data_IF_918895672215
#
_entry.id   IF_918895672215
#
_cell.length_a   1.000
_cell.length_b   1.000
_cell.length_c   1.000
_cell.angle_alpha   90.00
_cell.angle_beta   90.00
_cell.angle_gamma   90.00
#
_symmetry.space_group_name_H-M   'P 1'
#
loop_
_entity.id
_entity.type
_entity.pdbx_description
1 polymer ?
#
# COMPACT_ATOMS: atom_id res chain seq x y z
N UNK A 1 -6.64 13.92 -5.65
CA UNK A 1 -5.48 14.03 -5.13
C UNK A 1 -4.64 13.97 -6.62
N UNK A 2 -3.19 14.67 -6.58
CA UNK A 2 -2.64 14.79 -7.89
C UNK A 2 -1.76 13.52 -7.45
N UNK A 3 -1.89 12.62 -8.53
CA UNK A 3 -0.79 11.64 -8.91
C UNK A 3 -0.52 11.45 -10.19
N UNK A 4 1.09 11.32 -10.33
CA UNK A 4 2.18 11.48 -11.45
C UNK A 4 1.24 12.15 -12.25
N UNK A 5 1.25 13.50 -11.65
CA UNK A 5 0.79 15.06 -13.13
C UNK A 5 -0.84 14.60 -13.05
N UNK A 6 -1.58 13.80 -12.95
CA UNK A 6 -2.68 14.01 -13.31
C UNK A 6 -3.64 14.31 -11.73
N UNK A 7 -4.37 15.23 -12.03
CA UNK A 7 -5.31 15.53 -10.56
C UNK A 7 -6.55 14.19 -11.05
N UNK A 8 -6.93 13.38 -9.94
CA UNK A 8 -8.37 12.87 -10.15
C UNK A 8 -8.86 12.91 -8.58
N UNK A 9 -10.31 12.61 -9.29
CA UNK A 9 -11.75 12.64 -8.30
C UNK A 9 -11.32 11.61 -7.60
N UNK A 10 -12.13 11.41 -6.49
CA UNK A 10 -11.92 10.37 -5.64
C UNK A 10 -12.38 10.53 -3.46
N UNK A 11 -13.03 9.30 -3.26
CA UNK A 11 -12.72 9.42 -1.90
C UNK A 11 -12.20 8.72 -1.29
N UNK A 12 -11.54 9.09 0.18
CA UNK A 12 -10.72 8.62 1.16
C UNK A 12 -11.85 7.30 2.36
N UNK A 13 -11.62 6.54 2.32
CA UNK A 13 -12.00 5.26 3.06
C UNK A 13 -10.62 4.95 3.93
N UNK A 14 -11.67 4.22 5.15
CA UNK A 14 -10.45 3.49 5.97
C UNK A 14 -10.31 2.05 5.70
N UNK A 15 -9.35 1.32 5.49
CA UNK A 15 -9.53 0.21 5.24
C UNK A 15 -8.27 -0.81 5.44
N UNK A 16 -8.64 -2.38 6.09
CA UNK A 16 -7.39 -3.19 6.69
C UNK A 16 -6.76 -3.75 5.35
N UNK A 17 -5.38 -3.29 5.22
CA UNK A 17 -4.45 -3.94 4.38
C UNK A 17 -3.70 -5.26 5.03
N UNK A 18 -4.22 -6.39 4.46
CA UNK A 18 -3.61 -7.44 4.97
C UNK A 18 -2.14 -7.79 3.70
N UNK A 19 -0.66 -7.87 4.45
CA UNK A 19 -0.03 -8.54 3.79
C UNK A 19 0.42 -9.53 3.88
N UNK A 20 0.06 -10.87 3.01
CA UNK A 20 -0.17 -12.25 2.98
C UNK A 20 1.68 -12.31 2.83
N UNK A 21 1.91 -13.66 4.14
CA UNK A 21 3.12 -13.93 4.33
C UNK A 21 3.37 -14.93 3.04
N UNK A 22 4.23 -15.12 2.59
CA UNK A 22 4.62 -17.04 1.96
C UNK A 22 5.08 -17.50 2.87
N UNK A 23 5.90 -17.11 3.97
CA UNK A 23 6.86 -17.63 5.09
C UNK A 23 6.18 -17.00 6.31
N UNK A 24 6.05 -17.41 7.69
CA UNK A 24 5.87 -16.98 8.93
C UNK A 24 4.67 -16.50 8.44
N UNK A 25 4.17 -15.33 9.63
CA UNK A 25 3.07 -14.73 9.84
C UNK A 25 2.72 -13.52 8.98
N UNK A 26 0.99 -13.86 8.55
CA UNK A 26 0.37 -12.24 8.33
C UNK A 26 0.36 -10.96 8.56
N UNK A 27 0.32 -9.90 8.08
CA UNK A 27 0.65 -8.59 8.78
C UNK A 27 -0.93 -7.75 8.14
N UNK A 28 -1.76 -7.39 9.24
CA UNK A 28 -2.25 -6.73 8.77
C UNK A 28 -2.83 -5.50 9.50
N UNK A 29 -2.72 -4.10 8.37
CA UNK A 29 -2.93 -2.66 8.86
C UNK A 29 -3.84 -1.96 9.12
N UNK A 30 -4.39 -1.24 9.54
CA UNK A 30 -5.57 -0.52 9.52
C UNK A 30 -4.77 1.04 8.56
N UNK A 31 -5.37 1.35 7.21
CA UNK A 31 -4.85 2.29 6.45
C UNK A 31 -6.13 3.37 5.88
N UNK A 32 -5.52 4.20 5.72
CA UNK A 32 -6.83 5.56 5.11
C UNK A 32 -5.63 5.53 3.30
N UNK A 33 -7.11 5.40 2.56
CA UNK A 33 -6.52 4.89 1.31
C UNK A 33 -7.44 5.97 0.28
N UNK A 34 -6.84 6.58 -0.37
CA UNK A 34 -6.92 7.30 -1.57
C UNK A 34 -7.64 6.41 -3.01
N UNK A 35 -9.01 6.33 -2.67
CA UNK A 35 -9.66 5.73 -3.58
C UNK A 35 -10.42 6.23 -4.88
N UNK A 36 -9.45 6.73 -5.94
CA UNK A 36 -10.11 7.13 -7.08
C UNK A 36 -11.96 6.74 -8.05
N UNK A 37 -12.91 7.92 -8.36
CA UNK A 37 -14.20 7.52 -8.37
C UNK A 37 -13.78 6.50 -9.88
N UNK A 38 -13.62 7.25 -10.35
CA UNK A 38 -13.24 6.83 -12.29
C UNK A 38 -12.81 5.23 -12.48
N UNK A 39 -13.65 4.00 -12.56
CA UNK A 39 -13.08 3.17 -12.35
C UNK A 39 -12.49 2.87 -13.85
N UNK A 40 -12.19 3.14 -14.76
CA UNK A 40 -11.22 3.09 -16.10
C UNK A 40 -9.85 3.47 -15.79
N UNK A 41 -9.53 3.93 -14.62
CA UNK A 41 -7.81 4.22 -14.03
C UNK A 41 -8.12 2.79 -13.29
N UNK A 42 -9.09 1.97 -12.75
CA UNK A 42 -8.61 0.99 -12.38
C UNK A 42 -7.23 -0.20 -12.47
N UNK A 43 -7.53 -0.19 -14.12
CA UNK A 43 -6.87 -1.26 -14.42
C UNK A 43 -5.16 -0.39 -15.15
N UNK A 44 -5.37 0.84 -15.01
CA UNK A 44 -3.66 0.81 -15.40
C UNK A 44 -3.03 1.41 -14.76
N UNK A 45 -3.68 1.99 -13.59
CA UNK A 45 -3.12 2.77 -12.55
C UNK A 45 -2.60 1.89 -11.57
N UNK A 46 -1.22 1.82 -11.29
CA UNK A 46 -0.84 0.87 -10.20
C UNK A 46 -1.21 1.49 -8.70
N UNK A 47 -1.94 0.86 -7.89
CA UNK A 47 -1.83 0.33 -6.37
C UNK A 47 -0.45 1.18 -5.75
N UNK A 48 -0.31 1.96 -5.27
CA UNK A 48 0.84 1.95 -4.47
C UNK A 48 0.87 2.25 -3.36
N UNK A 49 1.77 1.65 -2.29
CA UNK A 49 1.51 1.98 -0.94
C UNK A 49 3.08 3.22 -0.54
N UNK A 50 3.17 4.44 -0.29
CA UNK A 50 3.47 5.39 0.57
C UNK A 50 4.67 5.23 1.51
N UNK A 51 5.93 5.31 1.91
CA UNK A 51 6.51 5.43 2.44
C UNK A 51 5.86 5.59 4.23
N UNK A 52 5.42 7.01 3.74
CA UNK A 52 4.59 8.28 4.65
C UNK A 52 3.10 7.77 4.59
N UNK A 53 2.85 8.40 5.83
CA UNK A 53 0.58 7.05 6.09
C UNK A 53 1.19 5.72 5.72
N UNK A 54 1.74 5.09 5.24
CA UNK A 54 1.81 3.71 5.83
C UNK A 54 2.85 2.59 5.95
N UNK A 55 3.71 2.52 5.29
CA UNK A 55 4.94 1.94 5.42
C UNK A 55 5.44 1.98 6.74
N UNK A 56 5.50 3.40 7.05
CA UNK A 56 6.36 4.11 8.78
C UNK A 56 5.65 3.51 9.57
N UNK A 57 4.59 2.94 9.67
CA UNK A 57 3.49 2.28 10.50
C UNK A 57 3.91 0.67 10.34
N UNK A 58 4.69 0.27 9.84
CA UNK A 58 5.16 -1.04 9.89
C UNK A 58 7.12 -1.43 10.14
N UNK A 59 7.43 -2.11 9.98
CA UNK A 59 8.62 -2.57 10.40
C UNK A 59 9.09 -3.45 8.55
N UNK A 60 10.03 -3.20 7.97
CA UNK A 60 9.85 -3.64 6.65
C UNK A 60 11.52 -3.92 6.13
N UNK A 61 12.01 -4.96 5.10
CA UNK A 61 12.92 -4.58 4.36
C UNK A 61 13.16 -5.31 3.45
N UNK A 62 13.90 -5.04 2.28
CA UNK A 62 14.19 -5.12 1.06
C UNK A 62 15.22 -6.17 0.86
N UNK A 63 15.42 -7.57 0.38
CA UNK A 63 16.80 -8.03 -0.40
C UNK A 63 16.73 -8.15 -2.11
N UNK A 64 16.97 -6.92 -2.66
CA UNK A 64 16.96 -6.99 -3.86
C UNK A 64 17.72 -8.38 -4.91
N UNK A 65 18.69 -8.85 -3.96
CA UNK A 65 18.93 -10.44 -4.68
C UNK A 65 18.13 -10.97 -5.12
N UNK A 66 17.16 -11.60 -4.10
CA UNK A 66 16.43 -12.47 -3.82
C UNK A 66 14.76 -11.77 -4.70
N UNK A 67 14.59 -10.40 -4.82
CA UNK A 67 13.26 -9.31 -5.19
C UNK A 67 12.36 -9.48 -3.75
N UNK A 68 12.61 -9.95 -2.17
CA UNK A 68 11.92 -10.44 -0.99
C UNK A 68 11.71 -9.53 -0.31
N UNK A 69 10.72 -9.08 -0.20
CA UNK A 69 9.59 -8.14 0.56
C UNK A 69 9.78 -8.77 2.03
N UNK A 70 10.35 -8.51 2.95
CA UNK A 70 10.11 -8.75 4.73
C UNK A 70 9.28 -7.64 5.22
N UNK A 71 8.59 -8.05 5.97
CA UNK A 71 7.49 -7.15 6.92
C UNK A 71 7.10 -7.76 8.42
N UNK A 72 7.25 -6.99 9.01
CA UNK A 72 6.55 -6.91 10.64
C UNK A 72 6.35 -6.22 11.28
N UNK A 73 5.14 -6.18 12.38
CA UNK A 73 4.64 -5.26 13.08
C UNK A 73 5.83 -4.36 13.79
N UNK A 74 5.45 -3.13 13.95
CA UNK A 74 5.87 -1.74 14.85
C UNK A 74 5.56 -2.59 16.35
N UNK A 75 6.79 -3.47 16.95
CA UNK A 75 6.24 -3.63 18.37
C UNK A 75 5.90 -2.88 19.11
#
# INVERSE_FOLDING_TARGET
MLIRGMRLDGSIARMSITFRAQEGESLTQEATVFVPDVEEYWGNFPSFIGLAGFLERIRFAIDPLTDTFYFGPLS
#
